data_IF_982396552936
#
_entry.id   IF_982396552936
#
_cell.length_a   1.000
_cell.length_b   1.000
_cell.length_c   1.000
_cell.angle_alpha   90.00
_cell.angle_beta   90.00
_cell.angle_gamma   90.00
#
_symmetry.space_group_name_H-M   'P 1'
#
loop_
_entity.id
_entity.type
_entity.pdbx_description
1 polymer ?
#
# COMPACT_ATOMS: atom_id res chain seq x y z
N UNK A 1 23.90 2.11 5.36
CA UNK A 1 23.78 1.41 6.61
C UNK A 1 22.56 2.43 7.15
N UNK A 2 21.94 2.14 7.96
CA UNK A 2 21.68 2.78 8.73
C UNK A 2 21.33 3.46 10.41
N UNK A 3 22.40 2.67 10.43
CA UNK A 3 23.66 2.76 12.01
C UNK A 3 22.60 2.51 13.45
N UNK A 4 21.41 1.63 13.09
CA UNK A 4 20.19 1.55 13.99
C UNK A 4 21.29 0.44 15.67
N UNK A 5 20.45 0.98 16.63
CA UNK A 5 21.10 0.28 18.05
C UNK A 5 19.27 -0.70 18.06
N UNK A 6 19.41 -1.26 19.30
CA UNK A 6 18.44 -1.62 19.76
C UNK A 6 17.10 -0.89 19.87
N UNK A 7 15.88 -2.14 19.64
CA UNK A 7 14.81 -0.91 20.00
C UNK A 7 14.66 0.50 18.84
N UNK A 8 15.48 1.01 17.99
CA UNK A 8 15.80 1.65 17.23
C UNK A 8 15.43 1.59 16.35
N UNK A 9 14.57 2.60 15.07
CA UNK A 9 14.59 2.80 13.77
C UNK A 9 14.96 3.94 13.06
N UNK A 10 15.02 3.88 11.86
CA UNK A 10 15.18 4.49 10.64
C UNK A 10 14.17 5.13 9.92
N UNK A 11 14.50 6.45 8.92
CA UNK A 11 13.62 6.47 7.96
C UNK A 11 14.05 6.09 6.75
N UNK A 12 13.83 5.81 5.90
CA UNK A 12 14.34 5.65 4.37
C UNK A 12 13.42 6.40 3.26
N UNK A 13 13.90 7.30 2.52
CA UNK A 13 13.24 7.33 1.09
C UNK A 13 12.94 6.18 -0.16
N UNK A 14 12.02 6.02 -0.42
CA UNK A 14 11.45 5.37 -1.78
C UNK A 14 11.90 6.49 -2.85
N UNK A 15 12.62 5.78 -3.80
CA UNK A 15 12.24 6.41 -5.21
C UNK A 15 11.30 6.27 -6.16
N UNK A 16 10.59 5.76 -5.85
CA UNK A 16 9.06 5.01 -6.26
C UNK A 16 7.80 4.93 -5.66
N UNK A 17 6.95 5.40 -5.57
CA UNK A 17 5.70 5.18 -4.85
C UNK A 17 5.20 3.64 -4.25
N UNK A 18 5.29 2.86 -3.49
CA UNK A 18 5.05 1.86 -2.66
C UNK A 18 3.78 1.25 -2.40
N UNK A 19 2.65 0.80 -3.05
CA UNK A 19 1.39 0.99 -2.86
C UNK A 19 1.04 -0.39 -2.00
N UNK A 20 0.64 0.00 -0.92
CA UNK A 20 -0.19 -1.26 0.38
C UNK A 20 -1.62 -0.88 0.46
N UNK A 21 -2.32 -1.65 -0.63
CA UNK A 21 -3.92 -1.72 -0.88
C UNK A 21 -4.24 -0.32 -0.96
N UNK A 22 -3.59 0.56 -2.11
CA UNK A 22 -4.13 1.60 -3.35
C UNK A 22 -3.57 2.71 -2.23
N UNK A 23 -2.52 2.90 -1.19
CA UNK A 23 -2.14 3.68 -0.70
C UNK A 23 -0.51 4.00 -1.00
N UNK A 24 -0.17 4.78 -1.80
CA UNK A 24 1.41 4.89 -2.33
C UNK A 24 2.00 5.37 -1.33
N UNK A 25 3.16 4.96 -0.95
CA UNK A 25 3.89 5.50 -0.12
C UNK A 25 5.45 6.08 -0.42
N UNK A 26 6.16 6.63 -0.14
CA UNK A 26 7.55 6.93 -0.67
C UNK A 26 8.71 6.86 0.76
N UNK A 27 8.08 6.87 1.84
CA UNK A 27 9.10 6.92 3.22
C UNK A 27 8.58 5.79 4.14
N UNK A 28 9.71 4.74 4.51
CA UNK A 28 9.27 3.95 5.26
C UNK A 28 10.39 3.93 6.25
N UNK A 29 10.00 4.06 7.80
CA UNK A 29 10.01 3.15 8.76
C UNK A 29 10.81 1.93 8.62
N UNK A 30 11.84 1.60 9.28
CA UNK A 30 12.66 0.69 9.03
C UNK A 30 12.89 0.11 10.65
N UNK A 31 12.57 -0.71 10.86
CA UNK A 31 13.03 -1.11 12.16
C UNK A 31 13.85 -2.17 13.16
N UNK A 32 14.88 -1.93 13.80
CA UNK A 32 15.79 -2.64 14.22
C UNK A 32 15.25 -4.15 14.79
N UNK A 33 14.32 -4.29 15.07
CA UNK A 33 13.26 -5.41 15.16
C UNK A 33 12.52 -6.23 14.14
N UNK A 34 13.06 -5.69 12.64
CA UNK A 34 13.12 -6.75 11.89
C UNK A 34 11.49 -6.44 11.17
N UNK A 35 11.46 -5.21 10.91
CA UNK A 35 9.39 -5.04 10.61
C UNK A 35 9.98 -3.68 9.99
N UNK A 36 9.40 -3.38 8.78
CA UNK A 36 8.89 -1.85 8.12
C UNK A 36 7.17 -1.54 8.07
N UNK A 37 7.19 -0.20 8.43
CA UNK A 37 5.74 0.75 8.03
C UNK A 37 6.23 1.90 7.43
N UNK A 38 4.72 2.47 6.38
CA UNK A 38 4.75 3.03 5.57
C UNK A 38 4.69 4.37 7.00
N UNK A 39 5.65 5.26 6.81
CA UNK A 39 5.63 6.80 7.48
C UNK A 39 4.56 7.64 7.10
N UNK A 40 3.07 7.70 7.96
CA UNK A 40 2.11 8.00 7.68
C UNK A 40 1.55 9.54 8.99
N UNK A 41 0.70 10.27 8.41
CA UNK A 41 0.77 11.26 9.26
C UNK A 41 -0.04 10.97 10.70
N UNK A 42 0.03 9.75 11.01
CA UNK A 42 -1.45 9.43 11.69
C UNK A 42 -0.20 8.70 13.23
N UNK A 43 1.06 8.42 12.93
CA UNK A 43 1.99 6.97 13.28
C UNK A 43 1.84 6.57 14.66
N UNK A 44 1.52 5.30 15.05
CA UNK A 44 2.03 4.68 15.90
C UNK A 44 3.26 4.75 16.78
N UNK A 45 3.80 4.84 17.41
CA UNK A 45 4.85 4.44 18.01
C UNK A 45 5.52 3.31 18.02
N UNK A 46 6.86 3.02 17.96
CA UNK A 46 7.70 1.63 17.71
C UNK A 46 6.84 0.75 18.19
N UNK A 47 6.48 -0.28 17.85
CA UNK A 47 5.76 -1.86 18.44
C UNK A 47 6.70 -2.33 19.29
N UNK A 48 5.88 -2.53 20.10
CA UNK A 48 6.72 -2.98 21.27
C UNK A 48 7.36 -4.40 21.56
N UNK A 49 6.73 -5.34 20.57
CA UNK A 49 6.73 -6.93 20.66
C UNK A 49 6.18 -7.71 19.51
N UNK A 50 6.45 -9.11 18.52
CA UNK A 50 6.05 -9.40 18.10
C UNK A 50 4.34 -9.74 18.36
N UNK A 51 3.51 -9.79 17.45
CA UNK A 51 2.46 -10.23 17.69
C UNK A 51 1.83 -10.77 16.64
N UNK A 52 0.67 -11.59 16.22
CA UNK A 52 0.21 -12.77 15.35
C UNK A 52 -0.80 -11.64 14.39
N UNK A 53 -0.68 -11.62 12.85
CA UNK A 53 -1.13 -10.95 12.09
C UNK A 53 -2.90 -11.29 11.72
N UNK A 54 -3.72 -10.51 11.36
CA UNK A 54 -3.87 -9.56 11.55
C UNK A 54 -4.41 -8.65 12.87
N UNK A 55 -3.83 -7.71 13.15
CA UNK A 55 -4.45 -6.60 14.56
C UNK A 55 -4.79 -5.68 14.57
N UNK A 56 -5.08 -4.48 15.41
CA UNK A 56 -6.06 -4.08 15.40
C UNK A 56 -5.83 -2.71 15.18
N UNK A 57 -4.86 -2.63 15.61
CA UNK A 57 -4.16 -0.74 16.17
C UNK A 57 -3.02 -0.63 15.29
N UNK A 58 -2.64 -1.21 13.73
CA UNK A 58 -1.83 -0.74 12.85
C UNK A 58 -2.21 -1.40 11.99
N UNK A 59 -1.83 0.15 10.69
CA UNK A 59 -2.62 0.64 9.17
C UNK A 59 -1.81 -0.73 8.98
N UNK A 60 -0.23 -0.61 8.39
CA UNK A 60 0.55 -1.22 7.62
C UNK A 60 1.71 -1.67 8.07
N UNK A 61 2.08 -3.08 8.09
CA UNK A 61 3.13 -3.91 8.65
C UNK A 61 3.69 -4.58 7.83
N UNK A 62 5.09 -4.24 7.30
CA UNK A 62 5.59 -5.46 6.73
C UNK A 62 7.16 -6.25 7.55
N UNK A 63 6.64 -7.55 7.96
CA UNK A 63 6.98 -7.87 8.76
C UNK A 63 8.31 -9.41 8.22
N UNK A 64 9.42 -9.29 7.76
CA UNK A 64 10.18 -10.31 7.13
C UNK A 64 10.58 -10.98 8.13
N UNK A 65 10.62 -10.52 9.24
CA UNK A 65 11.41 -11.37 10.43
C UNK A 65 10.74 -10.22 11.58
N UNK A 66 9.41 -10.56 12.45
CA UNK A 66 9.54 -9.22 13.66
C UNK A 66 10.20 -10.11 14.61
N UNK A 67 10.85 -9.59 15.36
CA UNK A 67 11.45 -10.23 16.48
C UNK A 67 12.30 -8.97 17.13
N UNK A 68 12.47 -9.70 18.55
CA UNK A 68 13.55 -9.11 19.72
C UNK A 68 14.99 -8.75 18.32
N UNK A 69 15.11 -8.50 17.89
CA UNK A 69 16.44 -8.30 17.26
C UNK A 69 17.39 -7.57 17.54
N UNK A 70 18.57 -8.03 18.19
CA UNK A 70 19.72 -6.81 18.35
C UNK A 70 21.12 -6.60 16.72
N UNK A 71 21.19 -5.50 16.73
CA UNK A 71 21.82 -4.68 15.90
C UNK A 71 23.10 -3.86 16.65
N UNK A 72 24.23 -3.35 15.92
CA UNK A 72 25.12 -2.88 16.24
C UNK A 72 25.40 -1.88 15.47
N UNK A 73 25.26 -0.25 16.10
CA UNK A 73 25.32 0.76 15.21
C UNK A 73 26.80 1.24 14.87
N UNK A 74 27.64 0.39 15.33
CA UNK A 74 29.19 0.54 15.44
C UNK A 74 29.86 -0.09 14.13
N UNK A 75 29.37 -1.13 13.95
CA UNK A 75 29.68 -2.11 13.01
C UNK A 75 28.69 -2.88 11.46
N UNK A 76 29.44 -3.20 10.79
CA UNK A 76 28.13 -4.19 9.60
C UNK A 76 27.52 -4.95 10.15
N UNK A 77 27.38 -4.99 11.50
CA UNK A 77 25.25 -5.68 11.65
C UNK A 77 24.76 -4.80 11.62
N UNK A 78 23.83 -4.66 10.97
CA UNK A 78 22.90 -3.49 11.20
C UNK A 78 21.83 -3.89 9.83
N UNK A 79 21.27 -2.76 9.24
CA UNK A 79 20.33 -2.17 8.03
C UNK A 79 20.82 -1.76 7.16
N UNK A 80 20.95 -2.12 5.59
CA UNK A 80 21.26 -2.14 4.70
C UNK A 80 20.21 -2.03 3.56
N UNK A 81 20.17 -0.85 2.92
CA UNK A 81 19.63 -0.63 1.83
C UNK A 81 20.50 -0.22 0.49
N UNK A 82 19.78 -0.75 -0.76
CA UNK A 82 19.99 -0.09 -1.81
C UNK A 82 18.86 0.18 -3.17
N UNK A 83 19.23 0.78 -3.54
CA UNK A 83 18.11 1.11 -5.12
C UNK A 83 18.80 0.33 -6.51
N UNK A 84 18.40 -0.29 -7.03
CA UNK A 84 18.91 -1.36 -8.08
C UNK A 84 17.76 -1.48 -9.53
N UNK A 85 18.99 -0.91 -10.49
CA UNK A 85 18.13 -0.79 -11.56
C UNK A 85 18.13 1.01 -11.92
N UNK A 86 17.16 0.87 -13.15
CA UNK A 86 16.98 1.88 -13.62
C UNK A 86 15.64 2.32 -13.72
N UNK A 87 14.52 3.16 -13.45
CA UNK A 87 13.47 3.93 -13.77
C UNK A 87 12.98 3.30 -15.47
N UNK A 88 12.07 2.77 -15.69
CA UNK A 88 10.84 2.55 -14.26
C UNK A 88 11.05 1.30 -13.81
N UNK A 89 11.98 0.55 -14.06
CA UNK A 89 12.26 -0.78 -13.24
C UNK A 89 13.21 -0.85 -11.99
N UNK A 90 12.87 0.06 -11.13
CA UNK A 90 14.24 -0.17 -10.01
C UNK A 90 13.09 -1.39 -8.89
N UNK A 91 14.56 -1.58 -8.05
CA UNK A 91 14.44 -2.07 -7.19
C UNK A 91 14.60 -1.70 -5.31
N UNK A 92 13.49 -1.41 -4.13
CA UNK A 92 14.34 -0.73 -3.69
C UNK A 92 14.37 -2.75 -2.45
N UNK A 93 15.79 -2.62 -2.12
CA UNK A 93 16.45 -3.25 -1.30
C UNK A 93 16.76 -3.01 0.16
N UNK A 94 16.11 -3.81 0.92
CA UNK A 94 16.34 -3.26 2.25
C UNK A 94 17.00 -5.03 3.01
N UNK A 95 18.08 -4.78 3.45
CA UNK A 95 19.20 -5.64 4.41
C UNK A 95 18.79 -5.69 5.70
N UNK A 96 18.31 -6.85 6.94
CA UNK A 96 19.12 -6.71 8.04
C UNK A 96 20.23 -7.96 7.60
N UNK A 97 21.42 -7.52 7.63
CA UNK A 97 22.75 -7.79 7.87
C UNK A 97 23.03 -8.02 9.05
N UNK A 98 23.29 -10.06 9.02
CA UNK A 98 23.72 -10.45 10.41
C UNK A 98 22.94 -10.18 11.84
N UNK A 99 22.23 -9.89 11.63
CA UNK A 99 21.22 -9.58 12.91
C UNK A 99 20.89 -10.73 14.19
N UNK A 100 21.44 -10.36 15.20
CA UNK A 100 21.13 -11.09 16.38
C UNK A 100 20.31 -11.34 17.23
N UNK A 101 19.58 -12.09 17.83
CA UNK A 101 18.72 -12.28 18.55
C UNK A 101 19.16 -11.35 19.69
N UNK A 102 18.28 -10.59 20.43
CA UNK A 102 18.25 -9.69 21.88
C UNK A 102 18.85 -10.42 22.99
N UNK A 103 18.09 -11.93 23.47
CA UNK A 103 18.22 -12.91 24.52
C UNK A 103 20.28 -13.20 24.56
N UNK A 104 20.81 -13.48 23.05
CA UNK A 104 22.15 -13.97 23.00
C UNK A 104 22.74 -12.82 21.95
N UNK A 105 22.85 -11.20 22.28
CA UNK A 105 23.25 -10.41 21.25
C UNK A 105 24.77 -10.77 22.19
N UNK A 106 25.54 -10.96 23.01
CA UNK A 106 26.64 -11.13 23.18
C UNK A 106 27.17 -12.56 22.19
N UNK A 107 26.55 -13.08 22.02
CA UNK A 107 27.47 -14.13 20.58
C UNK A 107 27.16 -13.44 19.41
N UNK A 108 28.60 -13.18 18.77
CA UNK A 108 28.88 -12.41 17.61
C UNK A 108 28.47 -13.36 16.35
N UNK A 109 28.47 -14.33 16.57
CA UNK A 109 28.17 -15.84 15.57
C UNK A 109 26.97 -16.02 15.58
N UNK A 110 25.81 -15.96 16.18
CA UNK A 110 24.51 -15.96 16.26
C UNK A 110 23.86 -14.90 15.79
N UNK A 111 23.76 -15.27 14.27
CA UNK A 111 22.88 -14.17 13.10
C UNK A 111 22.32 -14.59 12.56
N UNK A 112 21.12 -13.90 12.01
CA UNK A 112 20.69 -13.98 10.58
C UNK A 112 20.62 -12.99 9.92
N UNK A 113 19.84 -13.30 8.31
CA UNK A 113 20.33 -12.20 7.55
C UNK A 113 19.17 -12.57 6.30
N UNK A 114 18.36 -11.39 6.09
CA UNK A 114 17.37 -11.34 5.43
C UNK A 114 16.82 -10.31 4.63
N UNK A 115 16.13 -10.27 3.96
CA UNK A 115 15.78 -8.80 3.10
C UNK A 115 14.64 -8.45 2.45
N UNK A 116 14.11 -7.99 2.72
CA UNK A 116 13.10 -7.13 1.49
C UNK A 116 13.37 -6.58 0.31
N UNK A 117 12.65 -6.96 -0.21
CA UNK A 117 12.52 -6.01 -1.93
C UNK A 117 11.32 -5.22 -2.43
N UNK A 118 10.73 -4.04 -2.78
CA UNK A 118 10.00 -3.72 -3.42
C UNK A 118 10.04 -3.37 -4.88
N UNK A 119 9.86 -3.26 -5.48
CA UNK A 119 9.73 -3.61 -7.27
C UNK A 119 8.62 -1.68 -7.78
N UNK A 120 9.36 -1.20 -8.46
CA UNK A 120 8.99 -0.31 -9.29
C UNK A 120 7.53 -0.73 -9.99
N UNK A 121 5.97 0.03 -9.76
CA UNK A 121 4.98 -0.18 -10.48
C UNK A 121 4.61 -1.63 -10.50
N UNK A 122 5.28 -2.23 -9.48
CA UNK A 122 4.29 -3.68 -9.09
C UNK A 122 4.29 -3.92 -7.43
N UNK A 123 2.63 -4.22 -7.53
CA UNK A 123 2.54 -5.06 -5.83
C UNK A 123 3.16 -5.74 -5.42
N UNK A 124 4.05 -6.35 -5.58
CA UNK A 124 4.64 -7.20 -5.17
C UNK A 124 5.90 -7.17 -4.27
N UNK A 125 5.96 -8.00 -2.90
CA UNK A 125 7.05 -7.49 -2.07
C UNK A 125 7.70 -8.65 -2.05
N UNK A 126 8.95 -8.97 -1.80
CA UNK A 126 9.76 -10.78 -1.90
C UNK A 126 10.22 -10.25 -0.44
N UNK A 127 10.06 -11.38 0.40
CA UNK A 127 11.37 -11.90 1.39
C UNK A 127 12.43 -13.02 1.44
N UNK A 128 13.76 -12.62 0.98
CA UNK A 128 14.36 -13.30 1.08
C UNK A 128 15.18 -13.77 2.13
N UNK A 129 15.39 -14.82 2.82
CA UNK A 129 16.49 -15.47 3.72
C UNK A 129 17.66 -16.36 3.04
N UNK A 130 18.37 -14.99 3.54
CA UNK A 130 19.75 -15.77 3.11
C UNK A 130 20.20 -17.04 4.01
N UNK A 131 19.97 -16.74 5.56
CA UNK A 131 20.07 -17.44 6.67
C UNK A 131 19.12 -17.17 7.77
N UNK A 132 18.60 -18.01 8.53
CA UNK A 132 17.62 -18.31 9.28
C UNK A 132 17.73 -18.40 10.84
N UNK A 133 18.95 -19.32 10.69
CA UNK A 133 19.08 -20.27 11.98
C UNK A 133 20.15 -19.16 12.62
N UNK A 134 20.05 -19.31 14.11
CA UNK A 134 21.00 -18.27 15.20
C UNK A 134 22.07 -19.49 15.92
N UNK A 135 21.32 -20.36 16.17
CA UNK A 135 22.04 -21.36 16.59
C UNK A 135 22.42 -21.08 17.86
N UNK A 136 23.45 -22.41 18.68
CA UNK A 136 23.71 -22.49 19.53
C UNK A 136 22.88 -22.14 20.85
N UNK A 137 23.29 -21.28 22.18
CA UNK A 137 22.18 -20.67 23.16
C UNK A 137 20.60 -20.12 22.04
N UNK A 138 20.72 -19.64 21.59
CA UNK A 138 19.60 -18.84 20.42
C UNK A 138 19.09 -19.83 19.86
N UNK A 139 19.25 -21.17 19.90
CA UNK A 139 18.17 -22.17 18.60
C UNK A 139 16.73 -21.83 19.06
N UNK A 140 16.47 -21.43 20.10
CA UNK A 140 15.17 -21.28 20.57
C UNK A 140 14.27 -20.12 19.38
N UNK A 141 15.04 -19.19 18.64
CA UNK A 141 14.53 -18.43 17.90
C UNK A 141 15.39 -18.66 16.49
N UNK A 142 15.52 -20.22 16.41
CA UNK A 142 16.15 -20.47 14.75
C UNK A 142 14.42 -20.54 13.94
N UNK A 143 14.71 -20.47 12.71
CA UNK A 143 13.56 -20.77 11.61
C UNK A 143 12.62 -19.68 12.01
N UNK A 144 12.95 -18.66 12.78
CA UNK A 144 11.51 -17.35 13.40
C UNK A 144 10.37 -18.00 14.71
N UNK A 145 11.46 -19.31 15.33
CA UNK A 145 10.67 -19.76 16.25
C UNK A 145 9.55 -18.81 16.97
N UNK A 146 10.89 -17.65 17.60
CA UNK A 146 10.19 -16.51 18.05
C UNK A 146 9.35 -15.14 17.19
N UNK A 147 9.45 -15.56 15.88
CA UNK A 147 9.46 -14.64 15.03
C UNK A 147 7.66 -13.90 14.55
N UNK A 148 7.22 -12.75 14.21
CA UNK A 148 6.08 -12.90 13.32
C UNK A 148 6.70 -13.08 11.53
N UNK A 149 5.77 -13.37 10.60
CA UNK A 149 6.54 -13.04 9.54
C UNK A 149 5.26 -13.01 8.55
N UNK A 150 5.30 -12.27 7.89
CA UNK A 150 3.50 -11.41 7.45
C UNK A 150 3.82 -10.35 7.00
N UNK A 151 2.20 -9.99 6.28
CA UNK A 151 2.18 -8.43 5.71
C UNK A 151 0.79 -7.89 6.36
N UNK A 152 0.31 -7.01 6.94
CA UNK A 152 -0.77 -6.45 7.16
C UNK A 152 -0.69 -5.39 6.72
N UNK A 153 -1.85 -4.86 5.72
CA UNK A 153 -2.32 -3.72 4.50
C UNK A 153 -3.67 -2.63 5.36
N UNK A 154 -4.22 -3.34 6.73
CA UNK A 154 -5.11 -2.16 7.28
C UNK A 154 -5.33 -3.13 8.59
N UNK A 155 -6.07 -2.07 9.64
CA UNK A 155 -6.16 -2.77 11.02
C UNK A 155 -7.29 -3.88 10.38
N UNK A 156 -6.97 -4.65 11.25
CA UNK A 156 -7.92 -6.43 11.26
C UNK A 156 -7.94 -6.85 10.06
N UNK A 157 -6.75 -6.29 8.51
CA UNK A 157 -6.53 -7.10 7.71
C UNK A 157 -5.15 -7.34 7.14
N UNK A 158 -4.43 -8.80 6.95
CA UNK A 158 -3.16 -8.93 6.99
C UNK A 158 -3.23 -10.77 6.77
N UNK A 159 -1.92 -10.92 6.21
CA UNK A 159 -2.03 -12.38 5.68
C UNK A 159 -0.84 -12.57 6.56
N UNK A 160 -0.72 -13.73 7.25
CA UNK A 160 -0.01 -14.26 8.37
C UNK A 160 1.22 -15.17 7.75
N UNK A 161 2.35 -15.64 7.59
CA UNK A 161 3.62 -16.72 6.96
C UNK A 161 3.41 -17.77 8.56
N UNK A 162 3.87 -16.76 9.24
CA UNK A 162 4.00 -17.80 10.91
C UNK A 162 4.04 -16.80 11.99
N UNK A 163 3.65 -16.78 13.20
CA UNK A 163 3.92 -16.09 14.59
C UNK A 163 4.32 -17.60 15.42
N UNK A 164 5.66 -16.92 15.84
CA UNK A 164 5.91 -17.94 16.94
C UNK A 164 6.02 -19.60 16.33
N UNK A 165 6.74 -19.78 15.44
CA UNK A 165 6.93 -21.02 14.83
C UNK A 165 7.95 -21.28 13.89
N UNK A 166 8.45 -22.57 14.00
CA UNK A 166 9.79 -22.22 12.77
C UNK A 166 9.83 -23.16 11.86
N UNK A 167 8.76 -21.67 10.84
CA UNK A 167 8.89 -21.94 9.34
C UNK A 167 9.37 -21.53 8.54
N UNK A 168 10.68 -20.39 8.97
CA UNK A 168 11.67 -20.46 7.23
C UNK A 168 12.81 -20.77 7.55
N UNK A 169 12.71 -21.29 6.33
CA UNK A 169 14.70 -21.93 5.98
C UNK A 169 15.34 -20.93 5.03
N UNK A 170 16.95 -21.58 5.23
CA UNK A 170 17.32 -20.81 4.67
C UNK A 170 17.66 -21.28 2.57
N UNK A 171 18.44 -20.00 1.96
CA UNK A 171 18.09 -19.86 0.60
C UNK A 171 16.78 -19.88 0.20
N UNK A 172 15.77 -19.53 0.81
CA UNK A 172 14.26 -19.82 0.82
C UNK A 172 13.92 -18.09 0.42
N UNK A 173 12.98 -18.19 -0.29
CA UNK A 173 11.84 -16.30 -0.80
C UNK A 173 10.76 -16.62 -0.55
N UNK A 174 9.57 -15.73 0.49
CA UNK A 174 8.23 -15.45 0.27
C UNK A 174 8.17 -14.53 -0.93
N UNK A 175 6.96 -14.65 -1.82
CA UNK A 175 6.64 -13.94 -2.73
C UNK A 175 5.16 -13.32 -2.35
N UNK A 176 4.81 -11.83 -1.89
CA UNK A 176 3.76 -11.53 -1.61
C UNK A 176 2.95 -10.44 -2.58
N UNK A 177 2.10 -11.43 -3.02
CA UNK A 177 0.81 -9.94 -3.82
C UNK A 177 0.13 -9.21 -3.21
N UNK A 178 0.32 -8.18 -3.11
CA UNK A 178 -0.58 -6.83 -2.84
C UNK A 178 -1.61 -6.92 -3.33
N UNK A 179 -2.88 -7.09 -2.85
CA UNK A 179 -4.13 -6.60 -3.77
C UNK A 179 -3.85 -5.33 -3.84
N UNK A 180 -4.71 -4.82 -5.29
CA UNK A 180 -4.64 -3.38 -5.49
C UNK A 180 -5.94 -2.72 -6.00
N UNK A 181 -6.77 -2.29 -5.68
CA UNK A 181 -7.84 -1.86 -6.20
C UNK A 181 -7.81 -1.32 -7.60
N UNK A 182 -8.83 -1.70 -8.57
CA UNK A 182 -9.12 -1.42 -9.66
C UNK A 182 -9.93 -0.56 -10.36
N UNK A 183 -9.83 0.65 -10.83
CA UNK A 183 -10.66 1.74 -10.90
C UNK A 183 -11.34 1.27 -12.35
N UNK A 184 -12.31 1.36 -12.42
CA UNK A 184 -13.23 1.28 -13.93
C UNK A 184 -14.46 2.08 -13.80
N UNK A 185 -15.03 2.78 -15.26
CA UNK A 185 -16.15 3.46 -15.52
C UNK A 185 -16.67 3.49 -16.92
N UNK A 186 -18.16 3.48 -16.60
CA UNK A 186 -18.77 2.90 -17.69
C UNK A 186 -20.24 3.76 -17.86
N UNK A 187 -20.56 3.94 -19.09
CA UNK A 187 -19.76 4.51 -20.13
C UNK A 187 -18.38 5.70 -19.85
N UNK A 188 -17.37 5.49 -20.90
CA UNK A 188 -16.70 6.16 -20.92
C UNK A 188 -16.93 7.96 -21.56
N UNK A 189 -18.29 7.94 -21.81
CA UNK A 189 -18.70 9.23 -22.11
C UNK A 189 -20.10 9.48 -21.86
N UNK A 190 -21.10 10.76 -21.28
CA UNK A 190 -21.81 10.94 -21.26
C UNK A 190 -22.86 12.18 -21.94
N UNK A 191 -23.66 11.65 -23.32
CA UNK A 191 -24.49 12.74 -23.99
C UNK A 191 -25.79 13.15 -23.09
N UNK A 192 -26.24 14.35 -23.03
CA UNK A 192 -26.89 15.27 -21.86
C UNK A 192 -28.25 15.16 -23.71
N UNK A 193 -27.85 15.28 -24.54
CA UNK A 193 -28.94 15.93 -25.65
C UNK A 193 -29.00 17.15 -25.85
N UNK A 194 -30.10 17.67 -26.06
CA UNK A 194 -30.53 19.30 -26.25
C UNK A 194 -31.12 19.41 -24.78
N UNK A 195 -31.13 20.38 -23.98
CA UNK A 195 -31.81 20.68 -22.80
C UNK A 195 -32.16 22.30 -22.98
N UNK A 196 -33.84 22.73 -22.62
CA UNK A 196 -33.95 24.17 -22.13
C UNK A 196 -33.45 24.75 -21.40
N UNK A 197 -32.88 26.22 -22.11
CA UNK A 197 -32.63 26.75 -20.82
C UNK A 197 -33.20 27.05 -19.48
N UNK A 198 -32.46 27.18 -18.56
CA UNK A 198 -33.22 26.78 -17.17
C UNK A 198 -33.80 25.56 -16.91
N UNK A 199 -33.98 24.73 -17.65
CA UNK A 199 -34.18 22.90 -17.20
C UNK A 199 -32.86 22.08 -17.49
N UNK A 200 -33.15 21.59 -16.40
CA UNK A 200 -32.04 19.87 -16.10
C UNK A 200 -32.18 18.40 -17.03
N UNK A 201 -31.27 17.75 -16.84
CA UNK A 201 -31.40 16.59 -17.35
C UNK A 201 -30.34 15.97 -16.59
N UNK A 202 -30.19 14.15 -16.18
CA UNK A 202 -29.54 13.44 -15.50
C UNK A 202 -29.55 12.29 -16.45
N UNK A 203 -28.22 12.09 -15.77
CA UNK A 203 -27.25 11.04 -16.44
C UNK A 203 -26.40 10.03 -15.71
N UNK A 204 -26.39 8.30 -15.96
CA UNK A 204 -25.63 7.98 -15.01
C UNK A 204 -24.74 7.26 -15.77
N UNK A 205 -23.47 7.40 -14.63
CA UNK A 205 -22.28 6.01 -15.42
C UNK A 205 -22.56 4.98 -14.08
N UNK A 206 -21.43 4.17 -14.23
CA UNK A 206 -21.09 2.98 -12.96
C UNK A 206 -19.35 3.42 -12.84
N UNK A 207 -19.28 3.31 -11.11
CA UNK A 207 -18.07 3.17 -11.15
C UNK A 207 -18.13 1.59 -9.98
N UNK A 208 -16.84 1.04 -10.68
CA UNK A 208 -16.79 -0.60 -10.44
C UNK A 208 -15.33 -0.93 -9.88
N UNK A 209 -15.23 -1.69 -8.85
CA UNK A 209 -13.62 -1.83 -8.22
C UNK A 209 -13.76 -3.17 -8.85
N UNK A 210 -12.82 -3.62 -10.38
CA UNK A 210 -12.38 -4.77 -10.18
C UNK A 210 -11.27 -5.32 -9.47
N UNK A 211 -10.90 -4.58 -8.81
CA UNK A 211 -9.54 -4.72 -7.93
C UNK A 211 -9.74 -5.59 -7.12
N UNK A 212 -8.75 -6.47 -5.98
CA UNK A 212 -8.89 -6.99 -4.44
C UNK A 212 -8.80 -6.50 -3.55
N UNK A 213 -8.81 -4.91 -3.69
CA UNK A 213 -8.27 -4.10 -2.38
C UNK A 213 -9.77 -3.75 -2.53
N UNK A 214 -9.98 -2.62 -1.53
CA UNK A 214 -10.92 -1.58 -1.38
C UNK A 214 -10.66 -0.47 -2.17
N UNK A 215 -11.32 -0.39 -3.13
CA UNK A 215 -11.34 1.23 -3.86
C UNK A 215 -12.51 2.28 -3.16
N UNK A 216 -11.40 3.45 -2.68
CA UNK A 216 -12.59 4.46 -2.42
C UNK A 216 -11.85 5.82 -3.14
N UNK A 217 -13.04 6.87 -2.99
CA UNK A 217 -12.65 8.02 -4.34
C UNK A 217 -14.39 8.62 -4.37
N UNK A 218 -13.96 10.00 -5.27
CA UNK A 218 -14.66 11.36 -5.51
C UNK A 218 -14.90 11.06 -6.97
N UNK A 219 -15.74 11.98 -6.92
CA UNK A 219 -16.05 12.61 -8.84
C UNK A 219 -16.31 14.16 -8.62
N UNK A 220 -15.95 14.74 -9.30
CA UNK A 220 -15.81 16.25 -9.56
C UNK A 220 -16.35 16.48 -11.16
N UNK A 221 -17.13 17.41 -11.58
CA UNK A 221 -17.46 18.29 -12.65
C UNK A 221 -17.59 19.80 -12.54
N UNK A 222 -16.87 20.43 -13.30
CA UNK A 222 -17.33 22.19 -13.63
C UNK A 222 -18.86 22.57 -13.73
N UNK A 223 -19.07 23.30 -13.81
CA UNK A 223 -20.73 24.32 -14.72
C UNK A 223 -21.05 24.21 -16.08
N UNK A 224 -21.67 23.91 -16.20
CA UNK A 224 -22.70 23.29 -16.24
C UNK A 224 -23.75 22.47 -15.83
N UNK A 225 -22.30 20.99 -15.66
CA UNK A 225 -22.49 19.92 -15.14
C UNK A 225 -22.24 20.12 -13.95
N UNK A 226 -22.90 19.17 -13.27
CA UNK A 226 -22.65 18.45 -11.25
C UNK A 226 -23.41 16.85 -11.06
N UNK A 227 -22.77 17.04 -10.17
CA UNK A 227 -22.72 15.44 -9.68
C UNK A 227 -24.06 15.98 -8.62
N UNK A 228 -24.50 14.56 -8.96
CA UNK A 228 -26.34 14.75 -7.59
C UNK A 228 -25.92 13.86 -6.77
N UNK A 229 -25.38 12.32 -6.94
CA UNK A 229 -25.56 11.58 -5.86
C UNK A 229 -24.31 10.47 -6.46
N UNK A 230 -24.13 9.50 -5.48
CA UNK A 230 -23.33 8.51 -5.74
C UNK A 230 -21.62 8.76 -5.38
N UNK A 231 -21.24 10.01 -4.68
CA UNK A 231 -19.88 10.10 -4.11
C UNK A 231 -20.06 10.73 -2.77
N UNK A 232 -18.82 10.58 -1.65
CA UNK A 232 -17.91 9.61 -2.23
C UNK A 232 -18.32 7.82 -2.29
N UNK A 233 -17.23 7.34 -2.59
CA UNK A 233 -17.77 6.04 -2.38
C UNK A 233 -16.62 5.13 -1.96
N UNK A 234 -17.32 3.55 -1.49
CA UNK A 234 -16.33 2.92 -1.14
C UNK A 234 -16.54 1.96 -0.96
N UNK A 235 -16.18 1.13 -2.69
CA UNK A 235 -16.52 -0.68 -3.08
C UNK A 235 -15.38 -1.72 -2.65
N UNK A 236 -16.19 -2.88 -1.73
CA UNK A 236 -15.12 -3.61 -1.86
C UNK A 236 -14.92 -4.43 -3.30
N UNK A 237 -14.20 -5.48 -3.74
CA UNK A 237 -14.14 -6.25 -4.70
C UNK A 237 -15.19 -6.50 -5.23
N UNK A 238 -15.05 -6.65 -6.59
CA UNK A 238 -16.64 -6.83 -7.34
C UNK A 238 -17.20 -5.81 -7.63
N UNK A 239 -17.31 -4.84 -6.14
CA UNK A 239 -18.69 -3.59 -6.21
C UNK A 239 -19.00 -2.85 -6.99
N UNK A 240 -19.76 -2.02 -7.20
CA UNK A 240 -19.90 -0.85 -7.85
C UNK A 240 -20.89 0.18 -7.21
N UNK A 241 -20.52 0.90 -7.79
CA UNK A 241 -21.61 2.54 -7.76
C UNK A 241 -21.98 3.29 -8.67
N UNK A 242 -23.39 3.31 -8.42
CA UNK A 242 -23.95 4.47 -9.79
C UNK A 242 -23.79 5.98 -9.35
N UNK A 243 -23.28 6.65 -10.33
CA UNK A 243 -22.91 8.30 -10.16
C UNK A 243 -23.99 8.92 -11.30
N UNK A 244 -25.01 9.76 -10.57
CA UNK A 244 -25.69 10.55 -11.63
C UNK A 244 -25.26 12.15 -11.22
N UNK A 245 -25.12 12.76 -12.93
CA UNK A 245 -24.17 13.67 -13.11
C UNK A 245 -25.71 14.37 -14.05
N UNK A 246 -25.87 15.79 -13.87
CA UNK A 246 -26.97 16.74 -13.84
C UNK A 246 -26.27 17.28 -15.46
N UNK A 247 -26.61 18.07 -16.15
CA UNK A 247 -26.80 19.35 -17.04
C UNK A 247 -27.98 20.24 -16.54
N UNK A 248 -27.18 21.60 -16.39
CA UNK A 248 -28.33 22.43 -16.38
C UNK A 248 -28.01 23.63 -17.30
N UNK A 249 -27.92 23.44 -18.30
CA UNK A 249 -27.69 24.84 -19.07
C UNK A 249 -28.30 26.19 -18.56
N UNK A 250 -27.76 27.39 -18.49
CA UNK A 250 -28.17 28.95 -18.51
C UNK A 250 -27.95 29.81 -19.36
N UNK A 251 -27.31 28.64 -20.76
CA UNK A 251 -27.05 29.94 -21.54
C UNK A 251 -27.52 29.00 -22.86
N UNK A 252 -27.49 29.05 -23.90
CA UNK A 252 -27.78 28.61 -25.11
C UNK A 252 -26.41 28.00 -26.03
N UNK A 253 -26.10 27.00 -26.49
CA UNK A 253 -24.60 26.69 -26.76
C UNK A 253 -24.50 24.71 -26.73
N UNK A 254 -23.32 24.78 -27.13
CA UNK A 254 -22.81 23.32 -27.11
C UNK A 254 -21.84 23.55 -25.72
N UNK A 255 -21.69 22.45 -24.80
CA UNK A 255 -20.93 22.61 -23.52
C UNK A 255 -20.28 21.12 -23.46
N UNK A 256 -19.04 21.00 -23.37
CA UNK A 256 -18.13 19.66 -23.34
C UNK A 256 -17.11 20.18 -22.12
N UNK A 257 -17.27 18.77 -21.02
CA UNK A 257 -16.12 18.75 -20.21
C UNK A 257 -15.81 17.65 -19.95
N UNK A 258 -15.12 16.70 -18.90
CA UNK A 258 -14.91 15.42 -18.22
C UNK A 258 -15.43 15.88 -16.94
N UNK A 259 -15.74 15.29 -16.58
CA UNK A 259 -15.83 14.25 -15.13
C UNK A 259 -14.89 13.52 -14.59
N UNK A 260 -13.69 14.05 -13.79
CA UNK A 260 -12.54 13.73 -13.07
C UNK A 260 -12.96 12.61 -11.80
N UNK A 261 -13.10 11.00 -12.18
CA UNK A 261 -13.00 10.52 -11.15
C UNK A 261 -11.84 10.25 -10.47
N UNK A 262 -12.09 10.35 -9.05
CA UNK A 262 -10.29 10.70 -8.60
C UNK A 262 -10.53 9.35 -7.49
N UNK A 263 -9.77 8.36 -7.19
CA UNK A 263 -9.73 7.24 -6.02
C UNK A 263 -8.41 6.65 -5.74
N UNK A 264 -8.13 6.05 -4.81
CA UNK A 264 -6.93 4.88 -4.31
C UNK A 264 -6.45 4.15 -5.19
N UNK A 265 -7.30 3.55 -6.41
CA UNK A 265 -7.37 2.95 -7.23
C UNK A 265 -6.58 3.56 -8.90
N UNK A 266 -6.23 5.45 -8.69
CA UNK A 266 -5.92 6.20 -9.90
C UNK A 266 -7.27 7.13 -10.01
N UNK A 267 -7.09 7.33 -11.31
CA UNK A 267 -8.21 8.27 -11.85
C UNK A 267 -8.35 8.48 -13.20
N UNK A 268 -9.44 8.63 -13.51
CA UNK A 268 -10.03 8.20 -14.90
C UNK A 268 -10.87 9.97 -14.79
N UNK A 269 -11.05 10.12 -16.47
CA UNK A 269 -12.08 11.28 -17.01
C UNK A 269 -12.77 10.59 -17.68
N UNK A 270 -13.58 11.04 -17.82
CA UNK A 270 -15.01 10.57 -18.81
C UNK A 270 -15.39 11.81 -19.19
N UNK A 271 -16.17 12.18 -20.52
CA UNK A 271 -16.34 12.72 -21.48
C UNK A 271 -18.12 13.32 -21.32
N UNK A 272 -18.23 14.42 -21.31
CA UNK A 272 -19.15 15.00 -20.64
C UNK A 272 -19.87 16.13 -22.45
N UNK A 273 -21.07 15.67 -22.78
CA UNK A 273 -21.27 16.83 -23.83
C UNK A 273 -22.83 17.03 -23.53
N UNK A 274 -23.62 18.36 -23.84
CA UNK A 274 -24.65 18.69 -23.49
C UNK A 274 -25.43 20.21 -24.27
N UNK A 275 -26.34 20.33 -25.09
CA UNK A 275 -26.68 21.55 -25.59
C UNK A 275 -27.53 22.36 -25.17
N UNK A 276 -27.48 23.43 -24.51
CA UNK A 276 -28.83 24.22 -24.24
C UNK A 276 -29.12 25.02 -25.48
N UNK A 277 -30.49 25.32 -25.58
CA UNK A 277 -31.71 25.62 -26.56
C UNK A 277 -32.23 26.51 -25.66
N UNK A 278 -33.15 27.48 -26.46
CA UNK A 278 -33.89 28.17 -26.23
C UNK A 278 -35.52 27.21 -26.72
N UNK A 279 -36.89 27.67 -25.40
CA UNK A 279 -37.68 27.22 -26.07
C UNK A 279 -38.41 27.28 -27.17
N UNK A 280 -38.95 26.53 -28.20
CA UNK A 280 -39.37 27.22 -29.38
C UNK A 280 -40.34 28.00 -29.13
#
# INVERSE_FOLDING_TARGET
SLRLGDDSYGVIPSPFPIFFAGIGVTDLLVSSNGYLMPVAPWFVSALPSNQPLPFSNVFTLVAPFWDDLYLDPRTDQNVFWAVLGEAPNRELVIEWRNARHYSCRADSTATVRFQVVFFEGRSEILFNYADTVFGGKCALADRGQSATVGIQVAPGSGTQFSHNAPSLRDGTALAWAIAQPILTVTPQSLDFGTVIVGRSVDREFIVQNLGGAVLMGTASVPPPFSIVSGIPFTLRAGESQIVSVRFAPTSSGTFESNVTVASNGGFLNLKVVGRGATSP
#
